data_IF_200334457707
#
_entry.id   IF_200334457707
#
_cell.length_a   1.000
_cell.length_b   1.000
_cell.length_c   1.000
_cell.angle_alpha   90.00
_cell.angle_beta   90.00
_cell.angle_gamma   90.00
#
_symmetry.space_group_name_H-M   'P 1'
#
loop_
_entity.id
_entity.type
_entity.pdbx_description
1 polymer ?
#
# COMPACT_ATOMS: atom_id res chain seq x y z
N UNK A 1 16.94 4.88 -16.21
CA UNK A 1 17.62 3.65 -16.93
C UNK A 1 16.85 3.21 -17.90
N UNK A 2 16.67 2.67 -18.79
CA UNK A 2 15.14 2.70 -19.61
C UNK A 2 15.24 0.94 -20.24
N UNK A 3 13.80 0.33 -20.22
CA UNK A 3 13.68 -0.23 -21.09
C UNK A 3 14.05 -1.39 -21.70
N UNK A 4 15.25 -1.44 -21.57
CA UNK A 4 16.37 -2.64 -22.05
C UNK A 4 17.07 -3.76 -21.24
N UNK A 5 16.59 -3.99 -20.07
CA UNK A 5 17.06 -5.10 -19.03
C UNK A 5 16.15 -6.30 -19.28
N UNK A 6 15.18 -6.46 -20.58
CA UNK A 6 14.01 -7.22 -20.13
C UNK A 6 14.55 -8.69 -20.81
N UNK A 7 15.42 -9.20 -21.18
CA UNK A 7 15.53 -10.53 -22.11
C UNK A 7 16.57 -11.72 -21.15
N UNK A 8 16.98 -11.32 -19.65
CA UNK A 8 16.80 -12.62 -19.39
C UNK A 8 15.74 -12.86 -17.97
N UNK A 9 14.85 -12.78 -18.27
CA UNK A 9 13.48 -13.00 -17.21
C UNK A 9 13.28 -14.47 -17.43
N UNK A 10 13.76 -15.72 -16.09
CA UNK A 10 13.15 -16.60 -16.20
C UNK A 10 12.03 -16.79 -16.90
N UNK A 11 11.70 -17.51 -17.77
CA UNK A 11 9.97 -17.81 -18.29
C UNK A 11 9.25 -18.23 -17.33
N UNK A 12 9.76 -18.95 -15.65
CA UNK A 12 8.43 -18.96 -15.09
C UNK A 12 7.98 -17.86 -14.00
N UNK A 13 9.68 -16.85 -13.87
CA UNK A 13 9.04 -15.32 -12.89
C UNK A 13 8.19 -14.73 -14.12
N UNK A 14 8.36 -14.65 -15.75
CA UNK A 14 7.33 -13.82 -16.52
C UNK A 14 5.64 -14.58 -15.91
N UNK A 15 5.33 -15.88 -16.08
CA UNK A 15 4.37 -16.87 -15.60
C UNK A 15 4.04 -15.98 -14.27
N UNK A 16 4.58 -16.16 -13.27
CA UNK A 16 4.18 -16.13 -11.82
C UNK A 16 3.88 -14.76 -11.84
N UNK A 17 4.44 -14.01 -12.44
CA UNK A 17 4.17 -12.02 -12.20
C UNK A 17 2.86 -12.33 -13.31
N UNK A 18 2.50 -12.44 -14.21
CA UNK A 18 1.20 -12.66 -14.56
C UNK A 18 -0.10 -13.56 -13.51
N UNK A 19 0.01 -14.07 -12.79
CA UNK A 19 -0.86 -14.47 -12.09
C UNK A 19 -1.59 -13.37 -11.33
N UNK A 20 -2.78 -13.68 -11.08
CA UNK A 20 -3.24 -12.78 -10.20
C UNK A 20 -3.13 -13.01 -8.65
N UNK A 21 -2.95 -12.25 -7.75
CA UNK A 21 -2.80 -12.27 -6.14
C UNK A 21 -4.25 -13.04 -6.01
N UNK A 22 -3.98 -14.25 -5.65
CA UNK A 22 -4.94 -14.86 -4.92
C UNK A 22 -5.88 -14.66 -3.83
N UNK A 23 -7.57 -15.04 -3.83
CA UNK A 23 -8.06 -14.57 -2.93
C UNK A 23 -7.40 -14.94 -1.44
N UNK A 24 -7.11 -16.04 -1.27
CA UNK A 24 -6.76 -16.10 0.40
C UNK A 24 -5.49 -14.99 0.76
N UNK A 25 -4.22 -14.83 -0.30
CA UNK A 25 -3.69 -14.02 0.36
C UNK A 25 -3.96 -12.40 -0.05
N UNK A 26 -4.86 -11.77 -0.54
CA UNK A 26 -5.54 -10.94 -0.87
C UNK A 26 -6.08 -10.85 0.20
N UNK A 27 -6.93 -11.80 1.00
CA UNK A 27 -7.77 -11.65 2.26
C UNK A 27 -7.06 -11.95 3.09
N UNK A 28 -5.86 -12.81 3.77
CA UNK A 28 -4.93 -12.12 4.85
C UNK A 28 -3.75 -10.95 4.65
N UNK A 29 -3.48 -10.64 3.49
CA UNK A 29 -3.01 -9.25 3.55
C UNK A 29 -4.22 -7.96 3.67
N UNK A 30 -4.81 -7.86 3.73
CA UNK A 30 -6.45 -7.12 3.84
C UNK A 30 -6.43 -6.88 5.89
N UNK A 31 -6.27 -8.51 5.98
CA UNK A 31 -6.29 -8.32 7.41
C UNK A 31 -5.47 -7.61 8.07
N UNK A 32 -4.04 -7.82 7.64
CA UNK A 32 -3.23 -7.15 8.70
C UNK A 32 -3.42 -5.71 8.53
N UNK A 33 -3.69 -5.40 7.02
CA UNK A 33 -4.02 -3.88 6.88
C UNK A 33 -5.28 -3.06 7.47
N UNK A 34 -6.11 -3.59 7.45
CA UNK A 34 -7.10 -3.62 8.56
C UNK A 34 -7.20 -3.81 10.11
N UNK A 35 -6.33 -4.54 10.51
CA UNK A 35 -5.76 -4.33 11.86
C UNK A 35 -5.05 -3.30 12.19
N UNK A 36 -4.04 -2.96 11.44
CA UNK A 36 -2.82 -2.10 12.17
C UNK A 36 -3.85 -0.44 12.01
N UNK A 37 -4.96 -0.23 10.80
CA UNK A 37 -5.89 0.31 10.13
C UNK A 37 -7.06 0.53 11.49
N UNK A 38 -7.56 -0.14 12.28
CA UNK A 38 -7.89 -0.21 13.79
C UNK A 38 -7.38 0.14 15.03
N UNK A 39 -6.51 -0.24 14.82
CA UNK A 39 -5.44 0.09 15.99
C UNK A 39 -5.18 1.30 16.02
N UNK A 40 -5.05 2.42 14.73
CA UNK A 40 -4.67 3.62 14.50
C UNK A 40 -6.15 4.44 15.15
N UNK A 41 -6.79 3.71 14.42
CA UNK A 41 -8.02 4.03 15.10
C UNK A 41 -8.32 4.70 16.19
N UNK A 42 -8.05 3.67 17.12
CA UNK A 42 -8.08 3.24 18.80
C UNK A 42 -6.92 4.58 19.39
N UNK A 43 -6.03 5.33 18.69
CA UNK A 43 -4.71 5.52 19.25
C UNK A 43 -4.04 4.26 19.69
N UNK A 44 -4.12 3.46 19.03
CA UNK A 44 -3.67 2.11 20.02
C UNK A 44 -2.60 1.35 18.66
N UNK A 45 -2.25 1.82 17.76
CA UNK A 45 -1.07 1.46 17.02
C UNK A 45 0.34 1.53 17.44
N UNK A 46 1.02 0.79 17.60
CA UNK A 46 2.57 0.60 18.00
C UNK A 46 3.17 0.86 16.74
N UNK A 47 4.50 1.44 16.84
CA UNK A 47 5.36 1.72 15.47
C UNK A 47 5.40 0.84 14.63
N UNK A 48 5.55 -0.64 15.05
CA UNK A 48 5.35 -2.15 13.71
C UNK A 48 3.97 -1.80 12.79
N UNK A 49 2.70 -1.48 13.40
CA UNK A 49 1.01 -1.70 12.88
C UNK A 49 1.64 -0.28 11.73
N UNK A 50 2.19 1.03 12.48
CA UNK A 50 2.32 2.25 11.77
C UNK A 50 2.96 2.07 10.40
N UNK A 51 3.76 0.94 10.81
CA UNK A 51 4.62 0.52 9.28
C UNK A 51 4.61 -0.05 8.47
N UNK A 52 3.25 -1.49 8.44
CA UNK A 52 2.49 -1.50 8.01
C UNK A 52 1.31 -0.85 7.88
N UNK A 53 0.80 0.58 8.00
CA UNK A 53 -0.01 0.97 6.96
C UNK A 53 0.64 2.21 6.43
N UNK A 54 1.91 2.43 6.53
CA UNK A 54 2.63 3.39 5.69
C UNK A 54 2.99 2.51 4.50
N UNK A 55 3.70 1.09 4.37
CA UNK A 55 3.81 0.18 3.39
C UNK A 55 2.89 0.23 2.20
N UNK A 56 1.69 -0.25 2.73
CA UNK A 56 0.67 -0.44 2.26
C UNK A 56 -0.33 1.10 1.46
N UNK A 57 0.03 1.69 2.50
CA UNK A 57 -0.43 3.23 1.23
C UNK A 57 0.37 3.79 0.52
N UNK A 58 1.52 4.02 0.70
CA UNK A 58 2.55 3.90 -0.46
C UNK A 58 2.67 2.72 -1.51
N UNK A 59 2.77 1.66 -1.43
CA UNK A 59 2.17 0.58 -2.22
C UNK A 59 0.93 1.02 -3.12
N UNK A 60 -0.27 1.00 -2.46
CA UNK A 60 -1.31 1.71 -2.96
C UNK A 60 -1.62 2.37 -3.99
N UNK A 61 -0.27 3.68 -3.26
CA UNK A 61 -0.27 5.10 -4.67
C UNK A 61 0.71 4.47 -5.72
N UNK A 62 1.71 3.48 -5.75
CA UNK A 62 2.68 2.90 -6.44
C UNK A 62 1.62 1.90 -7.66
N UNK A 63 0.28 1.58 -7.06
CA UNK A 63 -0.52 0.60 -8.03
C UNK A 63 -0.82 1.21 -8.64
N UNK A 64 -1.51 2.50 -8.43
CA UNK A 64 -2.73 3.21 -8.91
C UNK A 64 -1.73 4.41 -10.31
N UNK A 65 -0.94 4.76 -9.55
CA UNK A 65 0.53 5.42 -10.83
C UNK A 65 0.89 3.93 -11.54
N UNK A 66 0.69 3.02 -11.48
CA UNK A 66 1.43 2.09 -12.65
C UNK A 66 0.22 2.06 -13.75
N UNK A 67 -0.91 1.61 -13.01
CA UNK A 67 -2.17 1.36 -13.48
C UNK A 67 -2.56 2.59 -14.22
N UNK A 68 -2.22 3.88 -14.05
CA UNK A 68 -2.41 5.44 -14.86
C UNK A 68 -3.86 5.34 -14.33
N UNK A 69 -4.42 5.39 -13.30
CA UNK A 69 -5.38 5.54 -12.73
C UNK A 69 -5.51 6.82 -11.43
N UNK A 70 -5.48 8.36 -12.37
CA UNK A 70 -4.92 9.44 -11.67
C UNK A 70 -5.61 9.86 -10.19
N UNK A 71 -6.75 9.68 -10.25
CA UNK A 71 -7.94 9.33 -9.40
C UNK A 71 -7.92 8.80 -8.31
N UNK A 72 -7.68 7.43 -8.13
CA UNK A 72 -7.25 6.63 -7.06
C UNK A 72 -5.75 6.95 -6.32
N UNK A 73 -4.56 7.21 -7.58
CA UNK A 73 -3.63 7.69 -7.23
C UNK A 73 -3.50 9.29 -6.08
N UNK A 74 -4.38 9.91 -6.46
CA UNK A 74 -4.51 11.64 -5.80
C UNK A 74 -5.12 11.11 -4.06
N UNK A 75 -6.28 9.80 -4.31
CA UNK A 75 -6.50 9.47 -3.31
C UNK A 75 -5.93 9.13 -2.38
N UNK A 76 -4.94 8.01 -2.82
CA UNK A 76 -3.91 7.61 -1.62
C UNK A 76 -2.47 8.41 -1.43
N UNK A 77 -2.21 9.16 -2.35
CA UNK A 77 -1.39 10.55 -1.96
C UNK A 77 -1.71 11.18 -0.72
N UNK A 78 -3.81 11.23 -0.93
CA UNK A 78 -3.68 12.54 0.25
C UNK A 78 -3.73 11.75 1.36
N UNK A 79 -3.97 10.20 1.48
CA UNK A 79 -4.32 9.17 2.71
C UNK A 79 -2.75 9.06 3.37
N UNK A 80 -1.44 9.52 2.18
CA UNK A 80 -0.12 9.31 3.10
C UNK A 80 0.29 10.86 3.18
N UNK A 81 -0.22 11.70 3.02
CA UNK A 81 0.25 12.68 3.23
C UNK A 81 -0.55 12.71 5.40
N UNK A 82 -1.92 12.57 5.03
CA UNK A 82 -2.48 12.36 6.56
C UNK A 82 -2.10 11.64 7.20
N UNK A 83 -1.37 10.35 6.73
CA UNK A 83 -0.10 9.29 7.52
C UNK A 83 0.62 9.83 8.28
N UNK A 84 1.20 11.27 7.26
CA UNK A 84 2.83 11.54 7.86
C UNK A 84 1.87 12.87 8.53
N UNK A 85 1.44 13.63 8.43
CA UNK A 85 0.81 14.39 9.40
C UNK A 85 0.48 13.60 11.07
N UNK A 86 0.00 12.81 10.83
CA UNK A 86 0.02 12.16 12.58
C UNK A 86 1.02 11.43 12.96
N UNK A 87 1.93 10.77 12.00
CA UNK A 87 3.73 10.39 12.46
C UNK A 87 3.93 11.51 12.93
N UNK A 88 4.15 12.71 12.49
CA UNK A 88 5.03 13.83 12.69
C UNK A 88 4.08 14.29 14.44
N UNK A 89 3.07 13.97 14.80
CA UNK A 89 3.10 14.36 16.76
C UNK A 89 3.56 13.39 17.34
N UNK A 90 4.11 14.20 18.97
CA UNK A 90 5.15 13.82 19.62
C UNK A 90 4.23 12.53 20.60
N UNK A 91 3.67 11.73 19.83
CA UNK A 91 2.60 11.12 20.47
C UNK A 91 3.55 9.14 20.15
N UNK A 92 4.02 8.75 21.32
CA UNK A 92 3.85 7.14 21.12
C UNK A 92 3.17 6.31 20.49
N UNK A 93 1.76 6.36 20.50
CA UNK A 93 1.10 5.88 19.30
C UNK A 93 0.64 6.61 18.04
N UNK A 94 0.64 5.72 16.97
CA UNK A 94 -0.37 6.49 15.96
C UNK A 94 -1.78 6.90 16.72
N UNK A 95 -2.10 7.85 16.35
CA UNK A 95 -3.74 8.54 16.64
C UNK A 95 -4.14 8.98 15.62
N UNK A 96 -5.55 9.34 15.02
CA UNK A 96 -5.86 9.64 13.84
C UNK A 96 -7.08 10.86 14.06
N UNK A 97 -7.20 11.69 13.67
CA UNK A 97 -7.98 12.75 13.75
C UNK A 97 -9.26 12.04 12.80
N UNK A 98 -10.52 12.66 12.97
CA UNK A 98 -11.42 11.79 12.13
C UNK A 98 -11.65 12.30 10.62
N UNK A 99 -10.62 13.48 10.08
CA UNK A 99 -10.77 13.83 8.76
C UNK A 99 -9.25 12.74 7.88
N UNK A 100 -8.48 12.39 8.91
CA UNK A 100 -7.14 11.67 8.29
C UNK A 100 -7.46 10.10 8.44
N UNK A 101 -8.41 9.55 10.04
CA UNK A 101 -8.67 8.44 9.29
C UNK A 101 -9.79 8.20 8.25
N UNK A 102 -10.91 8.89 7.78
CA UNK A 102 -11.89 9.30 6.79
C UNK A 102 -10.69 8.97 5.59
N UNK A 103 -9.71 9.74 5.02
CA UNK A 103 -8.64 9.73 3.78
C UNK A 103 -7.77 8.17 3.47
N UNK A 104 -7.86 7.53 4.87
CA UNK A 104 -6.81 6.83 5.19
C UNK A 104 -7.70 5.58 4.70
N UNK A 105 -8.64 5.10 5.86
CA UNK A 105 -9.80 4.53 4.89
C UNK A 105 -10.34 4.45 3.85
N UNK A 106 -10.53 5.49 3.19
CA UNK A 106 -10.92 5.34 1.54
C UNK A 106 -9.89 5.09 0.83
N UNK A 107 -8.57 5.38 0.63
CA UNK A 107 -7.60 4.79 0.08
C UNK A 107 -7.45 3.60 0.45
N UNK A 108 -7.33 2.61 1.18
CA UNK A 108 -7.19 1.21 2.25
C UNK A 108 -8.06 0.60 1.73
N UNK A 109 -9.53 1.58 1.48
CA UNK A 109 -11.12 0.36 0.51
C UNK A 109 -10.69 0.03 -0.69
N UNK A 110 -10.28 1.12 -1.65
CA UNK A 110 -9.69 0.86 -2.71
C UNK A 110 -8.95 0.18 -3.10
N UNK A 111 -7.37 0.01 -2.08
CA UNK A 111 -6.71 -1.15 -2.86
C UNK A 111 -6.83 -2.43 -1.93
N UNK A 112 -7.61 -2.54 -0.70
CA UNK A 112 -7.85 -4.34 -0.57
C UNK A 112 -9.11 -4.46 -1.15
N UNK A 113 -9.73 -3.64 -2.18
CA UNK A 113 -10.44 -4.37 -2.73
C UNK A 113 -10.11 -4.64 -4.12
N UNK A 114 -8.73 -3.76 -4.46
CA UNK A 114 -8.28 -4.51 -5.99
C UNK A 114 -7.36 -5.36 -5.82
N UNK A 115 -6.65 -5.77 -4.58
CA UNK A 115 -5.70 -6.92 -4.13
C UNK A 115 -6.21 -8.23 -5.02
N UNK A 116 -7.74 -8.74 -5.41
CA UNK A 116 -7.43 -10.18 -5.53
C UNK A 116 -7.19 -10.17 -7.13
N UNK A 117 -7.49 -8.82 -7.89
CA UNK A 117 -7.75 -8.46 -9.17
C UNK A 117 -6.30 -7.94 -9.91
N UNK A 118 -5.13 -7.93 -8.87
CA UNK A 118 -4.02 -7.41 -9.53
C UNK A 118 -3.34 -8.39 -9.87
N UNK A 119 -2.28 -8.50 -10.97
CA UNK A 119 -0.99 -9.19 -11.23
C UNK A 119 0.08 -9.16 -9.93
N UNK A 120 0.39 -10.28 -9.78
CA UNK A 120 1.19 -10.57 -8.63
C UNK A 120 2.47 -9.64 -9.11
N UNK A 121 3.00 -9.53 -10.42
CA UNK A 121 3.85 -8.49 -10.88
C UNK A 121 3.78 -6.63 -10.76
N UNK A 122 2.54 -6.58 -10.86
CA UNK A 122 1.84 -5.41 -10.53
C UNK A 122 2.41 -5.01 -9.19
N UNK A 123 1.85 -5.98 -8.40
CA UNK A 123 1.89 -5.70 -6.94
C UNK A 123 3.18 -5.72 -6.29
N UNK A 124 4.05 -6.53 -6.56
CA UNK A 124 5.62 -6.56 -6.39
C UNK A 124 6.03 -5.45 -6.68
N UNK A 125 6.22 -5.21 -8.19
CA UNK A 125 6.75 -3.81 -8.31
C UNK A 125 6.30 -2.79 -7.59
N UNK A 126 4.91 -2.75 -7.50
CA UNK A 126 4.72 -1.18 -6.38
C UNK A 126 5.34 -1.26 -5.07
N UNK A 127 5.55 -2.70 -4.53
CA UNK A 127 5.96 -2.87 -2.82
C UNK A 127 7.35 -2.46 -3.37
N UNK A 128 8.09 -2.95 -3.94
CA UNK A 128 9.25 -2.46 -4.20
C UNK A 128 9.47 -1.06 -4.57
N UNK A 129 8.93 -0.88 -5.62
CA UNK A 129 8.61 1.16 -5.20
C UNK A 129 8.57 1.77 -3.84
N UNK A 130 7.61 1.15 -3.84
CA UNK A 130 6.93 1.83 -2.10
C UNK A 130 8.04 1.66 -1.03
N UNK A 131 8.82 0.39 -0.68
CA UNK A 131 10.27 0.45 -0.25
C UNK A 131 11.27 1.16 -0.15
N UNK A 132 12.00 1.36 -1.40
CA UNK A 132 12.54 2.28 -1.90
C UNK A 132 12.15 3.82 -1.61
N UNK A 133 10.73 4.11 -1.83
CA UNK A 133 10.57 5.18 -1.14
C UNK A 133 10.70 5.59 0.31
N UNK A 134 10.89 4.99 1.20
CA UNK A 134 10.65 4.18 2.52
C UNK A 134 11.95 4.57 3.13
N UNK A 135 13.03 3.33 2.63
CA UNK A 135 14.33 3.97 2.96
C UNK A 135 15.37 3.89 2.34
N UNK A 136 15.16 4.56 0.81
CA UNK A 136 16.27 5.02 0.38
C UNK A 136 16.00 6.39 0.18
#
# INVERSE_FOLDING_TARGET
MGARQAFLANPLDVLAAKQLVGQEDADATALVVLIALDAAKRGLAPVHLTNVLTEHLLTAAAVWSQMGNRKLYDVSVKAWRAQVKACARPTALLDFTTGEYAAIRLAISHYVRALPVLEVGVLAAAHAKAMRELYG
#
